data_IF_051767851500
#
_entry.id   IF_051767851500
#
_cell.length_a   1.000
_cell.length_b   1.000
_cell.length_c   1.000
_cell.angle_alpha   90.00
_cell.angle_beta   90.00
_cell.angle_gamma   90.00
#
_symmetry.space_group_name_H-M   'P 1'
#
loop_
_entity.id
_entity.type
_entity.pdbx_description
1 polymer ?
#
# COMPACT_ATOMS: atom_id res chain seq x y z
N UNK A 1 -23.91 -2.72 16.71
CA UNK A 1 -23.80 -2.85 15.00
C UNK A 1 -22.31 -2.62 14.80
N UNK A 2 -22.04 -3.41 13.82
CA UNK A 2 -20.35 -2.95 12.99
C UNK A 2 -20.85 -1.45 12.24
N UNK A 3 -20.78 -0.42 13.02
CA UNK A 3 -20.04 0.93 12.33
C UNK A 3 -19.69 0.42 11.11
N UNK A 4 -20.48 0.47 9.68
CA UNK A 4 -19.50 0.18 8.61
C UNK A 4 -18.18 0.68 8.44
N UNK A 5 -17.06 0.48 7.78
CA UNK A 5 -16.25 0.94 7.06
C UNK A 5 -16.53 2.07 6.23
N UNK A 6 -17.57 2.43 5.38
CA UNK A 6 -18.30 2.64 4.32
C UNK A 6 -20.26 2.62 4.53
N UNK A 7 -20.46 4.13 4.63
CA UNK A 7 -21.76 4.38 4.67
C UNK A 7 -22.36 4.28 3.16
N UNK A 8 -22.14 3.41 2.41
CA UNK A 8 -22.61 3.25 0.87
C UNK A 8 -24.30 3.18 1.08
N UNK A 9 -24.91 4.39 0.26
CA UNK A 9 -26.13 4.70 -0.54
C UNK A 9 -26.95 3.12 -1.16
N UNK A 10 -28.08 2.73 -0.85
CA UNK A 10 -28.58 2.00 -2.16
C UNK A 10 -28.47 1.77 -3.66
N UNK A 11 -28.61 3.45 -3.58
CA UNK A 11 -28.17 3.53 -5.14
C UNK A 11 -27.18 4.22 -5.50
N UNK A 12 -26.73 4.00 -6.37
CA UNK A 12 -24.97 4.87 -6.46
C UNK A 12 -25.32 5.90 -7.67
N UNK A 13 -25.55 7.20 -7.75
CA UNK A 13 -25.33 7.95 -8.99
C UNK A 13 -24.58 8.31 -9.83
N UNK A 14 -23.96 7.49 -11.22
CA UNK A 14 -22.76 7.54 -11.60
C UNK A 14 -23.21 9.20 -13.19
N UNK A 15 -22.85 10.31 -12.41
CA UNK A 15 -22.88 11.51 -13.68
C UNK A 15 -22.52 11.49 -15.23
N UNK A 16 -23.26 11.41 -15.95
CA UNK A 16 -22.77 11.55 -17.60
C UNK A 16 -23.56 10.12 -17.79
N UNK A 17 -24.20 9.38 -16.81
CA UNK A 17 -24.61 7.52 -17.26
C UNK A 17 -25.96 7.58 -17.75
N UNK A 18 -26.40 9.24 -18.79
CA UNK A 18 -27.85 9.34 -19.60
C UNK A 18 -28.37 8.20 -20.55
N UNK A 19 -28.17 7.02 -20.42
CA UNK A 19 -28.79 5.72 -21.16
C UNK A 19 -27.93 4.52 -21.83
N UNK A 20 -27.16 4.42 -20.80
CA UNK A 20 -26.80 2.70 -21.09
C UNK A 20 -28.29 1.94 -19.88
N UNK A 21 -28.43 1.14 -20.84
CA UNK A 21 -29.95 0.30 -20.24
C UNK A 21 -29.25 -0.41 -19.04
N UNK A 22 -30.49 -0.08 -17.80
CA UNK A 22 -30.08 0.10 -16.09
C UNK A 22 -29.12 -1.11 -15.86
N UNK A 23 -27.75 -0.80 -15.34
CA UNK A 23 -26.86 -1.63 -15.17
C UNK A 23 -27.18 -1.46 -13.73
N UNK A 24 -27.82 -2.62 -13.40
CA UNK A 24 -28.40 -2.98 -12.19
C UNK A 24 -26.58 -3.45 -11.30
N UNK A 25 -26.02 -2.95 -10.93
CA UNK A 25 -24.91 -3.67 -10.04
C UNK A 25 -25.20 -3.91 -8.75
N UNK A 26 -25.13 -5.83 -8.98
CA UNK A 26 -25.78 -6.34 -7.77
C UNK A 26 -25.53 -5.78 -6.68
N UNK A 27 -26.33 -6.11 -5.94
CA UNK A 27 -26.82 -5.36 -4.24
C UNK A 27 -25.18 -6.33 -3.47
N UNK A 28 -25.09 -7.35 -4.16
CA UNK A 28 -23.85 -8.08 -3.21
C UNK A 28 -23.01 -9.14 -4.56
N UNK A 29 -22.28 -9.51 -4.36
CA UNK A 29 -20.89 -10.30 -5.20
C UNK A 29 -21.32 -11.43 -4.82
N UNK A 30 -21.74 -12.16 -6.04
CA UNK A 30 -21.53 -13.75 -6.33
C UNK A 30 -20.49 -14.34 -5.79
N UNK A 31 -20.62 -14.86 -3.83
CA UNK A 31 -19.16 -15.22 -3.52
C UNK A 31 -18.43 -15.80 -4.09
N UNK A 32 -18.59 -16.76 -5.22
CA UNK A 32 -18.42 -17.90 -6.03
C UNK A 32 -17.83 -17.04 -7.13
N UNK A 33 -17.59 -15.50 -7.93
CA UNK A 33 -17.42 -14.82 -8.69
C UNK A 33 -16.47 -13.95 -8.51
N UNK A 34 -16.64 -13.14 -7.27
CA UNK A 34 -16.35 -12.17 -6.99
C UNK A 34 -14.82 -11.81 -7.74
N UNK A 35 -13.83 -12.42 -7.13
CA UNK A 35 -12.49 -12.51 -8.28
C UNK A 35 -11.89 -12.16 -9.59
N UNK A 36 -13.09 -13.55 -10.33
CA UNK A 36 -13.11 -12.81 -11.58
C UNK A 36 -13.49 -12.77 -12.39
N UNK A 37 -14.98 -11.81 -11.96
CA UNK A 37 -15.63 -10.86 -12.18
C UNK A 37 -14.80 -9.92 -12.29
N UNK A 38 -14.07 -9.45 -10.91
CA UNK A 38 -13.20 -7.83 -10.55
C UNK A 38 -12.10 -8.18 -11.65
N UNK A 39 -11.67 -9.05 -11.77
CA UNK A 39 -10.43 -9.58 -12.71
C UNK A 39 -10.68 -9.12 -14.30
N UNK A 40 -12.16 -9.60 -14.54
CA UNK A 40 -12.73 -9.42 -15.82
C UNK A 40 -12.64 -8.05 -16.45
N UNK A 41 -13.65 -7.01 -15.59
CA UNK A 41 -14.16 -5.94 -15.80
C UNK A 41 -13.12 -4.77 -15.15
N UNK A 42 -12.57 -5.15 -13.87
CA UNK A 42 -11.59 -4.36 -13.88
C UNK A 42 -10.09 -3.84 -14.04
N UNK A 43 -9.93 -4.90 -15.44
CA UNK A 43 -8.65 -5.03 -16.00
C UNK A 43 -9.24 -3.69 -17.44
N UNK A 44 -10.24 -3.52 -17.80
CA UNK A 44 -10.39 -2.44 -18.65
C UNK A 44 -10.62 -1.06 -18.24
N UNK A 45 -10.50 -1.00 -16.95
CA UNK A 45 -10.59 0.56 -16.44
C UNK A 45 -9.11 1.03 -16.63
N UNK A 46 -8.93 1.93 -16.76
CA UNK A 46 -7.30 2.92 -17.44
C UNK A 46 -7.04 2.81 -15.76
N UNK A 47 -5.49 2.55 -15.38
CA UNK A 47 -5.20 2.56 -14.36
C UNK A 47 -5.75 3.64 -13.41
N UNK A 48 -5.19 5.58 -14.43
CA UNK A 48 -5.67 6.65 -13.82
C UNK A 48 -7.13 6.63 -13.65
N UNK A 49 -7.75 6.35 -13.44
CA UNK A 49 -9.28 6.00 -13.22
C UNK A 49 -9.67 6.18 -11.83
N UNK A 50 -8.72 4.66 -11.49
CA UNK A 50 -9.19 3.99 -10.14
C UNK A 50 -8.85 5.25 -8.79
N UNK A 51 -7.40 6.19 -8.53
CA UNK A 51 -7.77 6.85 -7.98
C UNK A 51 -8.95 7.82 -7.60
N UNK A 52 -9.07 8.38 -9.17
CA UNK A 52 -10.20 9.54 -9.26
C UNK A 52 -11.56 8.97 -9.07
N UNK A 53 -11.98 7.56 -8.98
CA UNK A 53 -12.98 7.11 -8.70
C UNK A 53 -13.23 6.90 -7.36
N UNK A 54 -11.76 6.50 -6.38
CA UNK A 54 -11.65 6.15 -5.10
C UNK A 54 -11.89 7.71 -4.06
N UNK A 55 -11.52 8.22 -5.14
CA UNK A 55 -11.57 9.76 -4.40
C UNK A 55 -12.85 10.42 -4.58
N UNK A 56 -13.18 10.06 -5.67
CA UNK A 56 -14.73 11.45 -5.49
C UNK A 56 -16.03 10.40 -5.58
N UNK A 57 -16.07 8.81 -5.78
CA UNK A 57 -16.66 8.24 -5.23
C UNK A 57 -17.36 7.41 -4.19
N UNK A 58 -15.69 7.02 -3.16
CA UNK A 58 -15.81 6.04 -2.16
C UNK A 58 -15.36 7.07 -1.25
N UNK A 59 -14.78 8.02 -1.26
CA UNK A 59 -14.37 8.90 0.17
C UNK A 59 -15.33 9.26 0.79
N UNK A 60 -16.55 9.96 0.17
CA UNK A 60 -17.55 11.01 0.85
C UNK A 60 -18.25 9.75 1.31
N UNK A 61 -18.23 8.55 1.20
CA UNK A 61 -18.94 7.66 2.05
C UNK A 61 -18.47 6.53 3.10
N UNK A 62 -17.36 7.11 3.48
CA UNK A 62 -16.31 7.44 4.45
C UNK A 62 -17.24 6.85 5.83
N UNK A 63 -17.64 6.05 6.44
CA UNK A 63 -18.09 5.39 6.84
C UNK A 63 -17.78 6.59 8.34
N UNK A 64 -18.74 7.10 9.62
CA UNK A 64 -18.65 8.37 10.55
C UNK A 64 -17.37 8.43 11.21
N UNK A 65 -17.33 6.92 11.35
CA UNK A 65 -15.81 6.40 12.48
C UNK A 65 -14.50 6.95 11.83
N UNK A 66 -14.52 6.37 10.28
CA UNK A 66 -13.42 5.86 9.65
C UNK A 66 -13.36 7.37 9.15
N UNK A 67 -14.14 8.43 8.74
CA UNK A 67 -14.38 9.44 7.88
C UNK A 67 -13.53 11.13 9.65
N UNK A 68 -13.83 10.58 10.90
CA UNK A 68 -13.56 11.03 11.81
C UNK A 68 -12.08 10.97 12.18
N UNK A 69 -11.56 9.88 12.28
CA UNK A 69 -10.32 9.25 12.41
C UNK A 69 -9.46 9.89 11.02
N UNK A 70 -9.73 9.34 10.00
CA UNK A 70 -9.09 10.07 8.57
C UNK A 70 -8.90 11.52 8.49
N UNK A 71 -9.86 12.28 9.09
CA UNK A 71 -9.60 14.02 8.68
C UNK A 71 -9.24 14.59 10.01
N UNK A 72 -8.57 13.98 11.20
CA UNK A 72 -8.27 14.91 12.49
C UNK A 72 -6.91 14.89 11.48
N UNK A 73 -6.19 16.25 12.13
CA UNK A 73 -5.10 16.20 11.79
C UNK A 73 -4.30 15.37 12.82
N UNK A 74 -3.37 14.45 12.47
CA UNK A 74 -2.47 13.33 13.50
C UNK A 74 -0.94 13.86 12.90
N UNK A 75 0.05 13.46 14.57
CA UNK A 75 1.51 13.41 14.90
C UNK A 75 1.82 12.73 13.19
N UNK A 76 1.10 11.47 13.08
CA UNK A 76 1.21 10.38 11.72
C UNK A 76 1.34 11.07 10.38
N UNK A 77 1.12 12.23 10.46
CA UNK A 77 1.00 13.19 9.08
C UNK A 77 2.37 13.65 9.53
N UNK A 78 3.24 13.81 9.94
CA UNK A 78 4.72 14.87 9.77
C UNK A 78 5.33 14.00 8.24
N UNK A 79 6.49 15.00 7.95
CA UNK A 79 6.77 14.58 6.86
C UNK A 79 8.39 13.88 7.30
N UNK A 80 8.97 13.97 8.57
CA UNK A 80 9.24 12.61 8.98
C UNK A 80 9.35 11.68 9.54
N UNK A 81 7.77 11.06 9.33
CA UNK A 81 7.39 10.13 9.51
C UNK A 81 7.19 9.09 8.15
N UNK A 82 7.84 7.67 8.31
CA UNK A 82 7.45 6.76 7.53
C UNK A 82 6.46 5.89 7.66
N UNK A 83 5.31 5.98 7.10
CA UNK A 83 4.08 4.88 7.57
C UNK A 83 4.64 3.32 6.71
N UNK A 84 4.33 2.25 7.16
CA UNK A 84 4.83 0.92 6.97
C UNK A 84 3.50 0.48 6.90
N UNK A 85 3.18 -0.47 5.67
CA UNK A 85 2.48 -1.66 5.95
C UNK A 85 2.83 -3.01 6.04
N UNK A 86 2.54 -3.77 6.87
CA UNK A 86 3.19 -5.23 7.11
C UNK A 86 2.37 -6.30 6.65
N UNK A 87 1.81 -7.08 5.87
CA UNK A 87 1.32 -8.31 5.70
C UNK A 87 1.72 -9.15 6.59
N UNK A 88 0.69 -10.27 6.92
CA UNK A 88 1.11 -11.05 8.06
C UNK A 88 0.63 -12.50 7.53
N UNK A 89 -0.80 -12.67 7.64
CA UNK A 89 -0.75 -14.02 7.59
C UNK A 89 -0.57 -14.99 6.39
N UNK A 90 -0.35 -14.93 5.43
CA UNK A 90 -0.53 -16.05 4.66
C UNK A 90 0.76 -15.70 3.10
N UNK A 91 1.90 -14.44 3.53
CA UNK A 91 3.00 -14.56 2.62
C UNK A 91 4.01 -15.78 3.24
N UNK A 92 3.74 -16.39 4.23
CA UNK A 92 4.31 -17.66 4.59
C UNK A 92 3.64 -18.93 3.91
N UNK A 93 2.41 -18.87 3.22
CA UNK A 93 1.72 -19.95 2.74
C UNK A 93 2.06 -19.58 1.33
N UNK A 94 2.71 -18.09 0.90
CA UNK A 94 2.90 -18.77 -0.77
C UNK A 94 4.46 -19.15 -0.82
N UNK A 95 5.00 -19.71 -1.89
CA UNK A 95 6.09 -19.98 -1.61
C UNK A 95 7.21 -19.18 -2.27
N UNK A 96 6.66 -18.54 -2.98
CA UNK A 96 7.23 -17.12 -3.75
C UNK A 96 8.15 -16.08 -3.08
N UNK A 97 8.67 -15.66 -3.16
CA UNK A 97 9.61 -14.49 -2.99
C UNK A 97 9.10 -13.48 -3.67
N UNK A 98 8.20 -13.73 -5.16
CA UNK A 98 7.61 -12.57 -5.80
C UNK A 98 6.57 -11.43 -5.53
N UNK A 99 5.85 -12.09 -4.43
CA UNK A 99 4.72 -11.60 -3.58
C UNK A 99 5.43 -9.95 -2.85
N UNK A 100 4.74 -8.95 -3.53
CA UNK A 100 5.52 -7.68 -3.19
C UNK A 100 5.70 -6.48 -2.30
N UNK A 101 5.57 -7.98 -0.77
CA UNK A 101 6.61 -7.12 0.45
C UNK A 101 7.82 -7.08 0.32
N UNK A 102 8.14 -5.70 0.47
CA UNK A 102 9.87 -5.62 0.64
C UNK A 102 10.17 -6.33 2.01
N UNK A 103 11.64 -7.27 2.05
CA UNK A 103 12.24 -7.47 2.64
C UNK A 103 12.64 -6.22 3.98
N UNK A 104 13.21 -6.73 5.14
CA UNK A 104 13.70 -5.53 6.02
C UNK A 104 14.35 -5.00 5.93
N UNK A 105 15.38 -5.47 5.40
CA UNK A 105 16.47 -4.08 4.30
C UNK A 105 16.40 -3.11 3.68
N UNK A 106 15.26 -3.57 2.54
CA UNK A 106 14.99 -2.23 1.88
C UNK A 106 14.33 -1.22 2.92
N UNK A 107 13.38 -1.16 4.12
CA UNK A 107 13.05 -0.64 4.91
C UNK A 107 14.09 0.26 5.78
N UNK A 108 15.24 -0.39 6.06
CA UNK A 108 16.22 0.23 6.28
C UNK A 108 17.03 0.96 5.05
N UNK A 109 16.88 0.40 4.51
CA UNK A 109 17.55 1.75 2.84
C UNK A 109 16.75 3.03 2.91
N UNK A 110 15.21 2.53 2.60
CA UNK A 110 13.86 4.07 2.42
C UNK A 110 14.53 4.98 3.77
N UNK A 111 14.49 4.90 4.93
CA UNK A 111 15.07 5.13 6.36
C UNK A 111 16.89 5.92 6.15
N UNK A 112 17.68 5.15 5.34
CA UNK A 112 19.05 6.19 5.25
C UNK A 112 19.15 6.75 3.94
N UNK A 113 18.43 6.28 3.20
CA UNK A 113 18.28 7.29 1.86
C UNK A 113 17.61 8.88 2.16
N UNK A 114 16.08 8.35 3.05
CA UNK A 114 15.55 9.83 3.15
C UNK A 114 15.20 10.42 4.42
N UNK A 115 15.86 9.68 5.41
CA UNK A 115 16.59 10.07 7.14
C UNK A 115 14.97 10.34 7.73
N UNK A 116 14.23 9.56 7.75
CA UNK A 116 13.03 9.57 8.44
C UNK A 116 13.58 9.60 10.22
N UNK A 117 12.62 9.74 10.87
CA UNK A 117 12.87 9.96 12.38
C UNK A 117 12.12 9.05 13.22
N UNK A 118 10.56 8.51 12.56
CA UNK A 118 9.92 7.82 13.28
C UNK A 118 8.92 6.77 12.17
N UNK A 119 8.97 5.24 12.74
CA UNK A 119 8.50 4.69 11.63
C UNK A 119 7.03 4.44 11.88
N UNK A 120 5.65 4.78 11.46
CA UNK A 120 4.62 4.07 12.13
C UNK A 120 4.09 2.68 11.00
N UNK A 121 4.23 1.76 11.90
CA UNK A 121 4.14 -0.06 11.52
C UNK A 121 2.67 -0.02 11.69
N UNK A 122 1.96 -0.46 10.56
CA UNK A 122 0.72 -0.76 10.33
C UNK A 122 0.58 -1.97 10.20
N UNK A 123 0.39 -3.23 11.34
CA UNK A 123 0.36 -4.30 11.19
C UNK A 123 -0.92 -5.07 11.04
N UNK A 124 -0.82 -6.56 10.68
CA UNK A 124 -2.07 -7.69 11.47
C UNK A 124 -1.79 -7.69 12.57
N UNK A 125 -2.12 -7.69 14.08
CA UNK A 125 -2.07 -8.49 14.92
C UNK A 125 -2.80 -9.91 14.84
N UNK A 126 -1.73 -10.76 14.36
CA UNK A 126 -2.28 -12.22 14.64
C UNK A 126 -2.29 -12.60 15.72
N UNK A 127 -3.38 -13.54 16.42
CA UNK A 127 -3.71 -14.27 17.27
C UNK A 127 -2.54 -15.61 17.81
N UNK A 128 -1.96 -15.35 18.93
CA UNK A 128 -0.75 -16.28 19.30
C UNK A 128 0.57 -15.54 18.84
N UNK A 129 0.36 -14.29 19.04
CA UNK A 129 1.74 -13.94 18.69
C UNK A 129 2.73 -14.02 17.27
N UNK A 130 2.29 -14.58 16.18
CA UNK A 130 2.71 -14.16 15.24
C UNK A 130 2.48 -12.87 14.55
N UNK A 131 3.84 -12.23 14.45
CA UNK A 131 3.95 -11.07 13.83
C UNK A 131 4.39 -10.89 12.63
N UNK A 132 3.97 -9.76 11.66
CA UNK A 132 4.47 -10.10 10.22
C UNK A 132 6.26 -9.91 10.27
N UNK A 133 6.83 -10.65 9.38
CA UNK A 133 8.51 -11.54 9.00
C UNK A 133 9.13 -9.89 10.24
N UNK A 134 9.27 -8.53 9.34
CA UNK A 134 9.95 -7.28 9.89
C UNK A 134 9.05 -6.84 10.71
N UNK A 135 8.27 -6.83 11.72
CA UNK A 135 7.55 -6.00 12.72
C UNK A 135 8.48 -6.33 13.90
N UNK A 136 8.76 -7.36 14.15
CA UNK A 136 10.22 -6.97 15.30
C UNK A 136 11.50 -7.21 15.20
N UNK A 137 12.04 -6.93 14.10
CA UNK A 137 12.90 -6.65 13.46
C UNK A 137 12.87 -4.89 13.08
N UNK A 138 11.80 -4.10 13.03
CA UNK A 138 12.07 -2.32 12.85
C UNK A 138 11.87 -1.96 14.46
N UNK A 139 11.30 -2.60 15.38
CA UNK A 139 11.37 -2.40 16.57
C UNK A 139 12.89 -2.01 16.68
N UNK A 140 13.32 -3.37 16.69
CA UNK A 140 14.98 -3.72 17.23
C UNK A 140 15.24 -2.75 16.49
N UNK A 141 15.38 -2.39 15.41
CA UNK A 141 16.42 -1.38 14.04
C UNK A 141 15.92 0.25 14.80
N UNK A 142 14.90 0.51 14.80
CA UNK A 142 14.51 2.10 15.85
C UNK A 142 15.26 1.84 17.38
N UNK A 143 15.24 1.08 17.99
CA UNK A 143 16.40 1.34 19.25
C UNK A 143 17.31 1.21 19.21
N UNK A 144 18.21 0.57 18.25
CA UNK A 144 19.61 0.80 18.18
C UNK A 144 19.88 2.01 17.17
N UNK A 145 19.38 2.39 16.41
CA UNK A 145 19.47 3.71 15.62
C UNK A 145 18.54 5.43 16.10
N UNK A 146 17.83 4.97 17.17
CA UNK A 146 17.34 6.11 17.77
C UNK A 146 16.40 6.80 16.96
N UNK A 147 15.27 5.89 16.12
CA UNK A 147 14.38 5.91 15.49
C UNK A 147 13.42 5.68 16.21
N UNK A 148 12.03 6.53 16.42
CA UNK A 148 11.12 6.34 17.20
C UNK A 148 10.42 4.91 16.37
N UNK A 149 9.39 4.02 16.92
CA UNK A 149 8.70 3.46 16.18
C UNK A 149 7.12 3.83 17.28
N UNK A 150 6.41 3.46 16.17
CA UNK A 150 5.04 3.80 16.79
C UNK A 150 4.01 2.97 15.85
N UNK A 151 2.70 2.64 16.43
CA UNK A 151 1.58 2.25 15.95
C UNK A 151 0.52 2.81 16.08
N UNK A 152 -0.48 2.38 15.42
CA UNK A 152 -1.51 2.80 15.45
C UNK A 152 -2.33 2.49 16.77
N UNK A 153 -3.16 4.20 17.77
CA UNK A 153 -3.50 3.82 18.79
C UNK A 153 -4.46 3.33 18.75
N UNK A 154 -5.50 2.86 17.81
CA UNK A 154 -6.75 1.74 18.19
C UNK A 154 -6.29 1.11 16.97
N UNK A 155 -6.39 0.05 17.49
CA UNK A 155 -5.89 -1.28 16.99
C UNK A 155 -6.78 -1.99 16.08
N UNK A 156 -8.02 -1.10 15.77
CA UNK A 156 -8.82 -1.81 15.04
C UNK A 156 -8.93 -1.59 13.53
N UNK A 157 -9.16 -2.32 12.87
CA UNK A 157 -9.89 -2.02 10.76
C UNK A 157 -9.45 -0.89 10.88
N UNK A 158 -10.52 -0.02 11.30
CA UNK A 158 -10.33 1.50 10.90
C UNK A 158 -9.45 2.69 11.25
N UNK A 159 -8.81 1.91 12.77
CA UNK A 159 -7.62 2.79 13.16
C UNK A 159 -6.75 2.68 11.89
N UNK A 160 -6.23 1.41 11.65
CA UNK A 160 -4.98 0.93 10.78
C UNK A 160 -5.45 1.27 9.30
N UNK A 161 -6.65 1.39 8.78
CA UNK A 161 -6.97 2.26 7.54
C UNK A 161 -7.10 3.52 7.47
N UNK A 162 -7.60 4.44 8.80
CA UNK A 162 -7.35 5.73 8.63
C UNK A 162 -5.50 6.34 9.12
N UNK A 163 -5.25 5.79 9.57
CA UNK A 163 -3.59 5.91 9.75
C UNK A 163 -2.71 5.79 8.61
N UNK A 164 -3.02 5.06 7.42
CA UNK A 164 -2.77 4.36 6.00
C UNK A 164 -3.24 5.27 5.09
N UNK A 165 -4.26 6.22 5.56
CA UNK A 165 -5.50 6.99 4.30
C UNK A 165 -4.45 8.11 4.61
N UNK A 166 -3.81 8.90 6.10
CA UNK A 166 -3.53 9.85 6.47
C UNK A 166 -1.80 10.23 5.96
N UNK A 167 -1.39 8.84 6.07
CA UNK A 167 -0.14 9.06 5.48
C UNK A 167 0.69 9.72 4.74
N UNK A 168 1.71 10.86 4.73
CA UNK A 168 1.95 11.59 4.21
C UNK A 168 3.11 10.55 2.79
N UNK A 169 4.18 9.90 3.51
CA UNK A 169 5.26 8.76 3.21
C UNK A 169 4.36 7.16 3.27
N UNK A 170 4.48 6.56 2.60
CA UNK A 170 3.45 5.45 2.68
C UNK A 170 4.84 4.16 1.97
N UNK A 171 5.40 2.89 2.85
CA UNK A 171 5.83 1.73 1.97
C UNK A 171 4.40 0.74 1.82
N UNK A 172 4.26 0.73 0.36
CA UNK A 172 3.07 -0.31 -0.21
C UNK A 172 3.96 -2.03 0.10
N UNK A 173 3.06 -2.67 1.28
CA UNK A 173 3.53 -3.70 1.02
C UNK A 173 2.14 -4.75 -0.33
N UNK A 174 2.61 -5.50 -0.68
CA UNK A 174 1.58 -6.98 -1.65
C UNK A 174 0.19 -6.63 -0.58
N UNK A 175 -0.45 -5.89 -0.87
CA UNK A 175 -2.17 -5.78 -0.36
C UNK A 175 -2.89 -4.77 -0.59
N UNK A 176 -4.02 -5.22 -1.50
CA UNK A 176 -5.41 -4.36 -1.48
C UNK A 176 -5.66 -3.20 -0.38
N UNK A 177 -5.80 -3.68 0.73
CA UNK A 177 -5.24 -2.80 1.63
C UNK A 177 -4.99 -1.82 1.74
N UNK A 178 -3.31 -1.57 1.69
CA UNK A 178 -2.49 -0.76 1.87
C UNK A 178 -2.62 0.35 0.14
N UNK A 179 -2.79 -0.47 -0.94
CA UNK A 179 -3.07 0.28 -2.30
C UNK A 179 -4.08 0.83 -2.04
N UNK A 180 -5.53 0.34 -1.73
CA UNK A 180 -6.71 0.71 -1.20
C UNK A 180 -6.50 2.29 -0.65
N UNK A 181 -5.86 2.27 0.30
CA UNK A 181 -5.48 3.40 1.09
C UNK A 181 -4.66 4.02 0.95
N UNK A 182 -3.86 4.37 0.03
CA UNK A 182 -3.31 5.08 -0.99
C UNK A 182 -3.98 5.49 -2.11
N UNK A 183 -4.71 5.15 -2.76
CA UNK A 183 -5.87 5.60 -3.29
C UNK A 183 -6.97 6.23 -3.02
N UNK A 184 -7.17 6.31 -1.63
CA UNK A 184 -8.55 7.23 -0.58
C UNK A 184 -7.40 8.09 0.01
N UNK A 185 -6.03 8.04 -0.14
CA UNK A 185 -5.09 9.50 0.65
C UNK A 185 -5.42 10.97 0.29
N UNK A 186 -5.52 11.68 0.55
CA UNK A 186 -5.19 12.94 0.03
C UNK A 186 -4.16 13.56 0.47
N UNK A 187 -3.45 12.63 1.35
CA UNK A 187 -2.16 13.73 2.08
C UNK A 187 -1.10 12.95 1.47
N UNK A 188 -0.92 11.85 1.09
CA UNK A 188 0.18 11.19 0.45
C UNK A 188 1.10 11.73 -0.38
N UNK A 189 2.23 12.07 -0.49
CA UNK A 189 3.28 13.01 -1.14
C UNK A 189 4.25 12.09 -1.79
N UNK A 190 4.51 10.78 -0.84
CA UNK A 190 5.59 10.03 -0.99
C UNK A 190 5.00 8.51 -0.99
N UNK A 191 5.57 7.68 -2.41
CA UNK A 191 5.18 6.59 -1.98
C UNK A 191 6.42 5.37 -2.94
N UNK A 192 6.29 4.51 -1.34
CA UNK A 192 7.77 3.75 -1.98
C UNK A 192 6.97 2.02 -2.26
N UNK A 193 7.46 1.60 -3.18
CA UNK A 193 6.97 -0.23 -3.82
C UNK A 193 8.49 -1.00 -3.95
N UNK A 194 8.09 -1.86 -3.87
CA UNK A 194 9.11 -2.98 -4.56
C UNK A 194 8.91 -3.81 -6.05
N UNK A 195 9.90 -3.15 -6.95
CA UNK A 195 10.03 -3.03 -8.30
C UNK A 195 9.76 -4.18 -9.03
N UNK A 196 10.90 -5.23 -8.55
CA UNK A 196 10.46 -6.17 -8.62
C UNK A 196 9.56 -7.47 -8.40
N UNK A 197 8.83 -6.98 -7.82
CA UNK A 197 7.05 -7.92 -6.94
C UNK A 197 6.21 -8.06 -8.03
N UNK A 198 5.84 -9.30 -8.42
CA UNK A 198 4.56 -9.71 -9.02
C UNK A 198 3.56 -9.35 -8.47
N UNK A 199 2.87 -8.23 -9.52
CA UNK A 199 1.56 -7.50 -8.38
C UNK A 199 0.74 -8.53 -9.37
N UNK A 200 -0.21 -8.59 -9.08
CA UNK A 200 -1.59 -9.40 -9.71
C UNK A 200 -1.81 -8.04 -10.64
N UNK A 201 -2.55 -8.71 -11.81
CA UNK A 201 -2.60 -7.90 -13.38
C UNK A 201 -2.89 -6.77 -12.62
N UNK A 202 -4.69 -6.43 -12.12
CA UNK A 202 -5.30 -5.08 -11.31
C UNK A 202 -4.85 -4.53 -10.71
N UNK A 203 -3.55 -4.88 -9.89
CA UNK A 203 -3.05 -3.84 -8.60
C UNK A 203 -1.81 -3.51 -9.49
N UNK A 204 -1.25 -3.83 -10.59
CA UNK A 204 -0.03 -4.13 -11.51
C UNK A 204 -0.30 -2.52 -11.78
N UNK A 205 -1.39 -2.50 -12.78
CA UNK A 205 -1.55 -0.96 -13.43
C UNK A 205 -1.61 -0.13 -12.68
N UNK A 206 -1.75 -0.27 -11.43
CA UNK A 206 -2.12 1.05 -10.67
C UNK A 206 -0.44 1.56 -10.39
N UNK A 207 0.10 0.78 -10.21
CA UNK A 207 1.40 0.90 -9.15
C UNK A 207 2.52 1.00 -10.58
N UNK A 208 2.20 0.48 -11.72
CA UNK A 208 3.82 0.37 -12.86
C UNK A 208 4.15 1.59 -13.66
N UNK A 209 5.47 1.75 -13.05
CA UNK A 209 6.09 3.01 -13.49
C UNK A 209 5.89 3.06 -15.26
N UNK A 210 6.04 1.89 -15.86
CA UNK A 210 6.02 1.65 -16.95
C UNK A 210 4.55 1.72 -18.16
N UNK A 211 3.47 2.26 -16.76
CA UNK A 211 2.04 2.18 -17.84
C UNK A 211 1.49 3.47 -17.91
N UNK A 212 1.45 3.51 -19.23
CA UNK A 212 0.81 4.86 -20.09
C UNK A 212 0.38 5.17 -18.72
N UNK A 213 0.40 6.65 -19.21
CA UNK A 213 -0.70 7.54 -18.06
C UNK A 213 -0.10 7.93 -15.83
N UNK A 214 0.72 6.63 -15.92
CA UNK A 214 1.09 6.39 -14.79
C UNK A 214 1.11 7.86 -13.46
N UNK A 215 1.57 8.77 -14.12
CA UNK A 215 2.06 9.95 -13.70
C UNK A 215 0.41 10.73 -13.19
N UNK A 216 -0.60 10.46 -14.03
CA UNK A 216 -2.02 11.13 -14.06
C UNK A 216 -2.76 10.06 -12.75
N UNK A 217 -2.35 8.78 -12.47
CA UNK A 217 -2.79 8.00 -11.05
C UNK A 217 -2.45 8.67 -10.13
N UNK A 218 -1.13 8.91 -10.04
CA UNK A 218 -0.84 9.57 -8.45
C UNK A 218 0.15 11.13 -8.96
N UNK A 219 -0.80 11.88 -9.28
CA UNK A 219 -0.32 13.46 -9.14
C UNK A 219 -0.18 13.84 -8.18
N UNK A 220 1.18 14.48 -8.46
CA UNK A 220 1.49 15.54 -6.78
C UNK A 220 2.16 14.10 -5.97
N UNK A 221 2.63 12.70 -6.38
CA UNK A 221 2.91 11.90 -5.71
C UNK A 221 4.09 11.11 -6.39
N UNK A 222 5.40 11.52 -5.52
CA UNK A 222 6.39 11.03 -5.98
C UNK A 222 6.74 9.49 -5.61
N UNK A 223 6.99 8.44 -6.62
CA UNK A 223 7.19 6.67 -6.54
C UNK A 223 7.97 6.97 -6.93
N UNK A 224 8.98 5.85 -5.43
CA UNK A 224 10.32 5.66 -5.83
C UNK A 224 10.24 3.88 -5.60
N UNK A 225 11.06 3.26 -6.58
CA UNK A 225 11.18 2.12 -6.58
C UNK A 225 12.40 1.25 -6.16
N UNK A 226 12.41 0.27 -5.32
CA UNK A 226 13.52 -0.36 -4.56
C UNK A 226 13.34 -1.48 -5.72
N UNK A 227 14.74 -1.84 -6.06
CA UNK A 227 14.60 -3.79 -6.58
C UNK A 227 15.34 -4.54 -5.90
N UNK A 228 14.59 -5.25 -5.25
CA UNK A 228 15.47 -6.55 -5.00
C UNK A 228 15.62 -7.72 -5.73
N UNK A 229 16.32 -7.36 -6.71
CA UNK A 229 16.25 -8.47 -8.20
C UNK A 229 16.87 -9.55 -7.19
N UNK A 230 16.10 -10.59 -7.51
CA UNK A 230 16.38 -12.35 -7.42
C UNK A 230 17.53 -12.81 -8.25
N UNK A 231 18.24 -13.30 -7.17
CA UNK A 231 19.36 -14.49 -7.85
C UNK A 231 18.10 -15.83 -7.83
N UNK A 232 17.75 -16.50 -8.99
CA UNK A 232 16.37 -17.35 -9.08
C UNK A 232 16.70 -18.39 -7.97
N UNK A 233 17.44 -18.45 -7.18
CA UNK A 233 18.34 -19.99 -6.56
C UNK A 233 18.17 -19.34 -4.68
N UNK A 234 17.48 -18.99 -4.25
CA UNK A 234 17.24 -18.72 -2.79
C UNK A 234 16.44 -19.79 -2.24
N UNK A 235 17.18 -20.98 -1.44
CA UNK A 235 16.79 -22.00 -0.72
C UNK A 235 16.60 -21.52 0.95
N UNK A 236 15.20 -21.60 1.55
CA UNK A 236 14.75 -20.98 2.55
C UNK A 236 13.15 -20.50 2.42
N UNK A 237 12.48 -20.29 3.67
CA UNK A 237 11.14 -19.80 3.95
C UNK A 237 10.66 -18.40 3.08
N UNK A 238 9.26 -18.03 2.52
CA UNK A 238 9.73 -16.34 2.59
C UNK A 238 10.07 -15.83 3.55
N UNK A 239 9.43 -15.81 4.64
CA UNK A 239 9.38 -15.43 5.92
C UNK A 239 11.67 -14.95 6.38
N UNK A 240 11.67 -16.23 6.05
CA UNK A 240 13.37 -15.73 6.29
C UNK A 240 13.96 -15.11 5.44
N UNK A 241 13.59 -15.03 3.88
CA UNK A 241 14.24 -14.54 3.05
C UNK A 241 14.35 -12.91 3.34
N UNK A 242 12.74 -12.75 3.76
CA UNK A 242 12.50 -11.06 4.01
C UNK A 242 13.32 -10.72 5.07
N UNK A 243 13.70 -11.58 5.92
CA UNK A 243 14.35 -11.06 7.42
C UNK A 243 16.24 -10.94 6.94
N UNK A 244 16.66 -11.76 5.68
CA UNK A 244 17.39 -12.09 5.95
C UNK A 244 18.29 -11.99 4.36
N UNK A 245 17.81 -10.87 3.46
CA UNK A 245 17.57 -10.35 2.27
C UNK A 245 18.53 -9.19 2.80
N UNK A 246 19.83 -9.26 1.79
CA UNK A 246 21.22 -8.38 1.97
C UNK A 246 20.92 -6.65 1.66
N UNK A 247 21.12 -5.82 2.71
CA UNK A 247 20.81 -4.53 2.06
C UNK A 247 21.80 -4.09 0.90
N UNK A 248 22.96 -4.88 0.79
CA UNK A 248 24.09 -4.19 -0.39
C UNK A 248 23.59 -4.92 -1.50
N UNK A 249 22.60 -5.49 -1.63
CA UNK A 249 21.97 -6.19 -3.10
C UNK A 249 20.31 -5.51 -3.35
N UNK A 250 20.07 -4.28 -2.50
CA UNK A 250 18.76 -3.39 -2.65
C UNK A 250 19.30 -2.07 -3.36
N UNK A 251 19.03 -1.74 -4.63
CA UNK A 251 19.52 -1.05 -5.30
C UNK A 251 17.84 -0.19 -5.34
N UNK A 252 18.37 1.50 -6.00
CA UNK A 252 17.64 2.25 -6.12
C UNK A 252 17.65 3.19 -5.20
N UNK A 253 16.94 4.37 -5.05
CA UNK A 253 15.86 4.51 -5.44
C UNK A 253 16.04 4.97 -6.63
N UNK A 254 14.79 4.14 -7.43
CA UNK A 254 14.48 4.57 -8.92
C UNK A 254 13.12 5.63 -8.76
N UNK A 255 12.78 6.99 -9.70
CA UNK A 255 11.93 6.98 -9.42
C UNK A 255 11.02 6.93 -11.30
N UNK A 256 9.44 7.17 -10.98
CA UNK A 256 8.72 6.37 -11.85
C UNK A 256 8.62 7.53 -13.20
N UNK A 257 9.62 8.86 -13.37
CA UNK A 257 9.79 9.48 -14.08
C UNK A 257 10.35 9.06 -15.38
N UNK A 258 9.66 9.19 -16.66
CA UNK A 258 10.19 8.68 -17.83
C UNK A 258 11.78 8.72 -17.67
N UNK A 259 12.50 7.45 -17.86
CA UNK A 259 13.79 7.62 -18.37
C UNK A 259 14.76 7.88 -17.68
N UNK A 260 15.16 8.82 -16.23
CA UNK A 260 16.05 9.29 -16.15
C UNK A 260 16.16 8.40 -14.69
N UNK A 261 17.24 7.81 -14.45
CA UNK A 261 18.12 7.35 -13.59
C UNK A 261 18.49 8.96 -12.55
N UNK A 262 17.72 8.77 -11.77
CA UNK A 262 18.81 9.78 -10.75
C UNK A 262 19.93 9.31 -10.39
N UNK A 263 21.10 9.93 -10.91
CA UNK A 263 22.23 9.50 -10.73
C UNK A 263 22.35 10.62 -9.19
N UNK A 264 22.95 9.97 -8.37
CA UNK A 264 23.34 10.96 -6.81
C UNK A 264 23.92 12.08 -7.02
N UNK A 265 23.62 12.69 -7.31
CA UNK A 265 24.11 14.12 -6.75
C UNK A 265 25.59 14.01 -5.91
N UNK A 266 26.74 13.18 -6.42
CA UNK A 266 28.09 13.08 -5.26
C UNK A 266 28.50 14.67 -4.96
#
# INVERSE_FOLDING_TARGET
>A
EQDGLLDMPQELTLPGVDGHEELTIPNSCPTQMSHKWYHQHCQMVPAWHHRQVMQKFLRPYLGQTLADLANVAQESASDDVLTIHLRADDIGRYPGYEWGQPPCSMYQKIVSDHGYQTLMIVAKVVAKGKRAACDSWLVDYGRVHGINVSRPRDSTVAGDLATLIRAKNLVLSFSSFSLASALLSKDLQVMYRRRDAKWYSILHAIVNCDAPRMQEVWTGVTLYEYNTSLQEERKGSPAEWLRTFPLEQITGPFTCQHGSEIQPEI
#
